data_IF_074796140446
#
_entry.id   IF_074796140446
#
_cell.length_a   1.000
_cell.length_b   1.000
_cell.length_c   1.000
_cell.angle_alpha   90.00
_cell.angle_beta   90.00
_cell.angle_gamma   90.00
#
_symmetry.space_group_name_H-M   'P 1'
#
loop_
_entity.id
_entity.type
_entity.pdbx_description
1 polymer ?
#
# COMPACT_ATOMS: atom_id res chain seq x y z
N UNK A 1 -0.56 -58.26 -15.40
CA UNK A 1 0.09 -57.21 -16.48
C UNK A 1 1.30 -56.25 -16.59
N UNK A 2 2.45 -56.77 -17.44
CA UNK A 2 3.65 -55.93 -17.04
C UNK A 2 3.46 -54.92 -17.89
N UNK A 3 4.61 -53.37 -17.86
CA UNK A 3 5.42 -52.80 -18.51
C UNK A 3 5.89 -51.38 -17.85
N UNK A 4 7.16 -51.35 -16.91
CA UNK A 4 8.19 -51.21 -17.49
C UNK A 4 8.96 -49.55 -18.58
N UNK A 5 9.54 -48.83 -17.26
CA UNK A 5 10.38 -47.79 -17.57
C UNK A 5 10.07 -47.02 -19.00
N UNK A 6 10.54 -45.94 -18.87
CA UNK A 6 12.00 -45.30 -19.16
C UNK A 6 12.45 -43.85 -18.56
N UNK A 7 13.83 -43.90 -18.14
CA UNK A 7 14.12 -42.59 -17.48
C UNK A 7 15.01 -41.59 -18.96
N UNK A 8 14.91 -40.75 -18.34
CA UNK A 8 16.28 -39.55 -19.29
C UNK A 8 17.09 -39.01 -18.80
N UNK A 9 18.10 -38.81 -18.40
CA UNK A 9 19.07 -37.90 -17.83
C UNK A 9 19.78 -37.06 -18.73
N UNK A 10 19.94 -35.94 -18.73
CA UNK A 10 21.34 -35.03 -19.19
C UNK A 10 22.38 -35.56 -19.59
N UNK A 11 23.82 -35.57 -20.74
CA UNK A 11 23.99 -34.02 -20.44
C UNK A 11 24.81 -33.17 -21.88
N UNK A 12 25.95 -32.43 -21.46
CA UNK A 12 26.64 -31.72 -22.51
C UNK A 12 26.99 -31.20 -23.28
N UNK A 13 27.04 -29.99 -23.78
CA UNK A 13 28.54 -29.35 -24.06
C UNK A 13 28.78 -27.90 -24.42
N UNK A 14 30.00 -27.30 -23.36
CA UNK A 14 30.61 -25.83 -23.31
C UNK A 14 31.77 -26.60 -24.37
N UNK A 15 32.39 -25.56 -24.72
CA UNK A 15 32.64 -23.81 -25.18
C UNK A 15 33.43 -23.52 -26.32
N UNK A 16 33.50 -22.21 -26.75
CA UNK A 16 34.78 -21.98 -27.27
C UNK A 16 34.57 -20.26 -27.37
N UNK A 17 36.02 -19.25 -26.44
CA UNK A 17 36.83 -18.52 -26.93
C UNK A 17 36.84 -17.73 -28.17
N UNK A 18 36.72 -16.52 -28.11
CA UNK A 18 38.11 -15.55 -28.95
C UNK A 18 38.29 -14.16 -28.01
N UNK A 19 39.36 -14.27 -28.22
CA UNK A 19 40.05 -12.33 -28.52
C UNK A 19 39.18 -11.06 -27.75
N UNK A 20 40.23 -10.80 -26.66
CA UNK A 20 40.76 -9.56 -26.95
C UNK A 20 41.78 -8.94 -27.62
N UNK A 21 42.72 -7.81 -27.69
CA UNK A 21 42.34 -6.50 -27.11
C UNK A 21 43.05 -5.16 -28.20
N UNK A 22 42.39 -4.42 -27.55
CA UNK A 22 43.62 -2.37 -27.81
C UNK A 22 42.45 -1.46 -27.04
N UNK A 23 43.62 -0.75 -25.98
CA UNK A 23 44.53 0.48 -26.24
C UNK A 23 43.67 1.83 -26.57
N UNK A 24 42.83 2.66 -26.05
CA UNK A 24 43.92 3.19 -24.88
C UNK A 24 43.42 4.90 -25.41
N UNK A 25 43.04 5.52 -24.23
CA UNK A 25 44.00 6.94 -24.21
C UNK A 25 43.20 7.51 -23.00
N UNK A 26 43.80 8.22 -22.62
CA UNK A 26 44.03 9.01 -21.09
C UNK A 26 43.76 10.30 -21.57
N UNK A 27 43.34 11.27 -20.55
CA UNK A 27 43.06 12.68 -20.53
C UNK A 27 42.22 13.24 -19.21
N UNK A 28 43.20 13.56 -18.18
CA UNK A 28 42.69 14.25 -16.90
C UNK A 28 42.11 15.92 -17.30
N UNK A 29 41.66 16.05 -16.19
CA UNK A 29 40.59 17.18 -16.68
C UNK A 29 39.84 17.48 -15.05
N UNK A 30 40.34 18.04 -14.16
CA UNK A 30 39.45 18.59 -12.81
C UNK A 30 38.38 19.26 -12.77
N UNK A 31 37.47 19.50 -11.90
CA UNK A 31 36.94 20.10 -11.63
C UNK A 31 35.51 19.58 -10.66
N UNK A 32 35.19 20.45 -9.42
CA UNK A 32 34.32 20.02 -8.39
C UNK A 32 33.02 20.86 -8.82
N UNK A 33 31.96 20.03 -8.06
CA UNK A 33 30.85 21.21 -8.11
C UNK A 33 29.55 20.36 -8.06
N UNK A 34 28.66 20.01 -7.17
CA UNK A 34 27.44 19.17 -6.97
C UNK A 34 26.49 19.30 -7.59
N UNK A 35 25.97 18.26 -7.96
CA UNK A 35 24.09 18.06 -7.92
C UNK A 35 23.65 17.37 -8.16
N UNK A 36 23.58 16.21 -6.99
CA UNK A 36 22.15 15.48 -7.18
C UNK A 36 21.26 15.80 -7.11
N UNK A 37 20.25 15.87 -7.92
CA UNK A 37 19.00 16.17 -8.10
C UNK A 37 18.27 15.16 -7.49
N UNK A 38 17.97 15.35 -5.81
CA UNK A 38 16.91 14.80 -5.45
C UNK A 38 15.97 15.03 -6.25
N UNK A 39 15.23 14.04 -7.21
CA UNK A 39 14.06 14.02 -7.93
C UNK A 39 13.11 13.92 -7.08
N UNK A 40 12.66 15.02 -6.32
CA UNK A 40 11.16 15.03 -5.66
C UNK A 40 10.36 13.93 -6.30
N UNK A 41 10.18 13.39 -6.00
CA UNK A 41 9.23 12.11 -6.53
C UNK A 41 8.02 12.62 -5.79
N UNK A 42 6.88 12.68 -6.88
CA UNK A 42 5.70 13.48 -6.09
C UNK A 42 5.03 12.87 -5.17
N UNK A 43 3.97 13.31 -4.66
CA UNK A 43 3.71 12.78 -3.31
C UNK A 43 3.02 11.24 -3.31
N UNK A 44 4.03 10.42 -2.88
CA UNK A 44 3.32 8.92 -3.17
C UNK A 44 2.34 8.87 -2.08
N UNK A 45 1.20 8.30 -2.37
CA UNK A 45 -0.18 7.74 -1.71
C UNK A 45 0.77 7.20 -0.32
N UNK A 46 -0.03 7.50 0.77
CA UNK A 46 0.42 6.78 2.17
C UNK A 46 -0.79 6.10 2.78
N UNK A 47 -0.74 4.77 3.08
CA UNK A 47 -1.67 4.23 3.83
C UNK A 47 -1.98 3.93 5.29
N UNK A 48 -2.95 4.61 5.88
CA UNK A 48 -2.82 4.56 7.30
C UNK A 48 -3.96 3.11 8.02
N UNK A 49 -3.83 3.19 9.33
CA UNK A 49 -4.95 2.61 10.07
C UNK A 49 -4.63 3.09 11.28
N UNK A 50 -6.01 3.59 12.05
CA UNK A 50 -6.03 3.96 13.25
C UNK A 50 -5.55 2.79 14.52
N UNK A 51 -4.93 3.31 15.68
CA UNK A 51 -4.81 2.48 16.49
C UNK A 51 -5.78 1.16 16.73
N UNK A 52 -7.40 1.78 17.00
CA UNK A 52 -8.54 1.07 16.94
C UNK A 52 -8.70 0.09 16.12
N UNK A 53 -8.41 0.35 14.80
CA UNK A 53 -8.71 -0.39 13.60
C UNK A 53 -7.73 -1.38 13.61
N UNK A 54 -6.06 -1.02 14.12
CA UNK A 54 -5.47 -1.57 14.18
C UNK A 54 -5.44 -3.52 14.69
N UNK A 55 -6.11 -3.12 16.18
CA UNK A 55 -6.48 -4.48 16.97
C UNK A 55 -7.77 -4.73 16.15
N UNK A 56 -8.83 -4.12 15.91
CA UNK A 56 -9.81 -4.69 15.01
C UNK A 56 -9.35 -5.84 14.04
N UNK A 57 -9.10 -4.83 12.97
CA UNK A 57 -7.93 -5.98 12.13
C UNK A 57 -7.52 -7.23 12.57
N UNK A 58 -6.51 -6.79 13.05
CA UNK A 58 -5.70 -7.76 14.05
C UNK A 58 -6.73 -9.66 14.69
N UNK A 59 -7.23 -9.19 15.39
CA UNK A 59 -8.84 -9.90 16.04
C UNK A 59 -9.80 -10.17 14.48
N UNK A 60 -9.58 -9.71 13.51
CA UNK A 60 -10.22 -10.62 12.32
C UNK A 60 -9.57 -10.85 11.62
N UNK A 61 -8.32 -11.02 11.72
CA UNK A 61 -7.32 -11.87 11.15
C UNK A 61 -6.96 -11.47 9.87
N UNK A 62 -6.91 -9.97 9.57
CA UNK A 62 -6.86 -9.08 8.32
C UNK A 62 -5.55 -8.54 8.67
N UNK A 63 -4.94 -9.13 7.40
CA UNK A 63 -3.48 -8.36 7.03
C UNK A 63 -3.02 -7.03 6.23
N UNK A 64 -2.21 -6.38 6.70
CA UNK A 64 -1.45 -5.09 6.15
C UNK A 64 -1.00 -5.20 4.61
N UNK A 65 -0.78 -6.62 3.97
CA UNK A 65 -0.97 -7.19 3.04
C UNK A 65 -2.07 -6.82 2.04
N UNK A 66 -3.87 -7.40 2.54
CA UNK A 66 -4.60 -7.48 2.24
C UNK A 66 -5.12 -5.48 2.34
N UNK A 67 -5.10 -5.26 3.17
CA UNK A 67 -5.26 -3.97 3.53
C UNK A 67 -4.60 -2.68 2.66
N UNK A 68 -3.44 -3.21 1.92
CA UNK A 68 -2.99 -2.50 0.92
C UNK A 68 -3.03 -2.76 -0.41
N UNK A 69 -3.69 -4.26 -0.44
CA UNK A 69 -4.44 -4.98 -1.79
C UNK A 69 -6.14 -4.00 -1.90
N UNK A 70 -6.52 -3.91 -0.70
CA UNK A 70 -7.65 -3.10 -1.00
C UNK A 70 -7.72 -1.40 -1.20
N UNK A 71 -6.86 -1.41 -0.86
CA UNK A 71 -6.63 0.44 -1.70
C UNK A 71 -6.16 0.34 -2.56
N UNK A 72 -5.37 -0.75 -3.04
CA UNK A 72 -5.17 -0.73 -4.95
C UNK A 72 -6.35 -0.60 -5.62
N UNK A 73 -7.45 -1.45 -5.18
CA UNK A 73 -8.97 -1.67 -5.32
C UNK A 73 -9.85 -0.71 -5.03
N UNK A 74 -9.57 0.26 -3.96
CA UNK A 74 -10.48 1.85 -4.23
C UNK A 74 -10.03 2.84 -5.32
N UNK A 75 -8.62 2.51 -5.49
CA UNK A 75 -7.94 3.48 -6.35
C UNK A 75 -8.82 3.25 -7.50
N UNK A 76 -8.84 2.07 -8.12
CA UNK A 76 -9.67 1.14 -9.27
C UNK A 76 -11.11 1.62 -9.29
N UNK A 77 -11.57 2.21 -7.69
CA UNK A 77 -13.18 2.18 -7.58
C UNK A 77 -13.56 1.15 -7.58
N UNK A 78 -13.07 0.55 -6.94
CA UNK A 78 -13.75 -0.73 -6.65
C UNK A 78 -14.23 -0.84 -5.00
N UNK A 79 -14.89 -0.22 -4.72
CA UNK A 79 -15.37 0.28 -3.71
C UNK A 79 -17.00 0.82 -3.44
N UNK A 80 -17.77 1.11 -2.19
CA UNK A 80 -18.66 1.89 -2.48
C UNK A 80 -18.36 3.31 -2.04
N UNK A 81 -18.15 3.88 -2.75
CA UNK A 81 -18.35 5.70 -2.22
C UNK A 81 -18.84 6.08 -1.93
N UNK A 82 -19.09 6.61 -0.35
CA UNK A 82 -20.55 7.04 -0.06
C UNK A 82 -20.42 8.60 0.46
N UNK A 83 -19.38 8.97 -0.93
CA UNK A 83 -19.50 10.59 -0.85
C UNK A 83 -18.37 10.85 0.57
N UNK A 84 -17.93 12.24 0.30
CA UNK A 84 -17.44 13.31 1.13
C UNK A 84 -16.00 12.56 1.31
N UNK A 85 -15.69 12.22 0.60
CA UNK A 85 -13.98 11.37 1.21
C UNK A 85 -14.50 10.12 1.83
N UNK A 86 -15.11 9.67 2.34
CA UNK A 86 -15.41 8.40 2.75
C UNK A 86 -15.99 7.14 1.86
N UNK A 87 -15.53 6.17 1.86
CA UNK A 87 -15.56 4.64 1.48
C UNK A 87 -15.62 3.31 1.89
N UNK A 88 -16.57 2.97 1.20
CA UNK A 88 -16.64 1.32 1.94
C UNK A 88 -16.61 0.29 1.11
N UNK A 89 -15.44 -0.39 2.15
CA UNK A 89 -14.60 -1.50 1.31
C UNK A 89 -15.12 -2.87 1.91
N UNK A 90 -15.25 -3.82 0.95
CA UNK A 90 -15.46 -5.32 1.71
C UNK A 90 -13.88 -6.02 2.05
N UNK A 91 -13.93 -7.03 2.94
CA UNK A 91 -12.46 -7.28 3.77
C UNK A 91 -12.50 -8.56 3.90
N UNK A 92 -11.11 -9.47 3.93
CA UNK A 92 -11.80 -10.74 4.92
C UNK A 92 -12.45 -11.53 4.28
N UNK A 93 -12.50 -12.12 2.64
CA UNK A 93 -13.23 -12.78 1.91
C UNK A 93 -15.17 -12.45 1.70
N UNK A 94 -15.08 -11.20 1.62
CA UNK A 94 -16.56 -10.72 2.00
C UNK A 94 -17.20 -10.67 3.62
N UNK A 95 -16.49 -11.04 4.54
CA UNK A 95 -16.82 -11.71 6.38
C UNK A 95 -17.09 -10.36 6.93
N UNK A 96 -16.20 -9.36 6.42
CA UNK A 96 -15.88 -7.79 6.99
C UNK A 96 -16.17 -6.71 5.86
N UNK A 97 -16.51 -5.26 6.79
CA UNK A 97 -16.72 -4.44 6.21
C UNK A 97 -16.03 -2.88 6.58
N UNK A 98 -14.93 -2.27 6.39
CA UNK A 98 -15.08 -1.09 6.55
C UNK A 98 -14.66 0.21 6.11
N UNK A 99 -14.68 1.12 6.82
CA UNK A 99 -14.58 2.15 6.29
C UNK A 99 -13.05 2.65 6.15
N UNK A 100 -13.37 3.35 4.98
CA UNK A 100 -11.79 4.41 4.78
C UNK A 100 -11.87 5.74 4.39
N UNK A 101 -11.40 6.39 4.91
CA UNK A 101 -10.68 7.81 4.41
C UNK A 101 -9.88 8.26 3.58
N UNK A 102 -10.48 8.99 2.54
CA UNK A 102 -10.26 8.79 1.40
C UNK A 102 -9.23 10.59 1.12
N UNK A 103 -8.41 11.00 -0.03
CA UNK A 103 -8.16 11.29 -0.29
C UNK A 103 -7.76 12.80 0.55
N UNK A 104 -7.16 12.65 1.39
CA UNK A 104 -6.66 13.72 2.43
C UNK A 104 -5.88 13.95 2.53
N UNK A 105 -5.35 14.99 1.37
CA UNK A 105 -3.90 15.42 1.00
C UNK A 105 -2.67 13.71 0.24
N UNK A 106 -3.66 13.26 -0.91
CA UNK A 106 -2.92 11.70 -0.94
C UNK A 106 -3.31 10.62 0.07
N UNK A 107 -3.85 10.79 1.02
CA UNK A 107 -3.60 9.62 2.28
C UNK A 107 -4.55 8.86 2.54
N UNK A 108 -4.98 7.67 2.84
CA UNK A 108 -5.91 7.03 2.96
C UNK A 108 -5.95 6.18 4.44
N UNK A 109 -6.79 6.51 4.89
CA UNK A 109 -6.59 5.95 6.44
C UNK A 109 -8.29 5.03 6.98
N UNK A 110 -7.74 3.83 7.11
CA UNK A 110 -8.80 2.61 7.93
C UNK A 110 -9.18 3.14 9.09
N UNK A 111 -10.38 3.93 9.38
CA UNK A 111 -10.91 4.18 10.24
C UNK A 111 -11.92 3.11 10.97
N UNK A 112 -12.73 2.50 10.48
CA UNK A 112 -13.36 1.49 11.46
C UNK A 112 -13.97 0.42 10.65
N UNK A 113 -14.08 -0.74 11.29
CA UNK A 113 -14.17 -2.56 10.82
C UNK A 113 -15.68 -2.96 11.50
N UNK A 114 -16.52 -3.23 10.77
CA UNK A 114 -17.34 -4.25 11.48
C UNK A 114 -17.67 -5.69 10.79
N UNK A 115 -18.08 -6.79 11.43
CA UNK A 115 -18.34 -7.86 10.93
C UNK A 115 -19.83 -7.39 9.86
N UNK A 116 -20.03 -8.88 8.79
CA UNK A 116 -20.94 -8.65 7.59
C UNK A 116 -23.00 -8.45 8.46
N UNK A 117 -22.95 -8.81 10.01
CA UNK A 117 -23.52 -8.98 10.40
C UNK A 117 -24.11 -8.31 11.44
N UNK A 118 -23.21 -6.87 11.55
CA UNK A 118 -23.35 -5.91 12.85
C UNK A 118 -23.86 -5.23 11.91
N UNK A 119 -23.50 -4.40 10.50
CA UNK A 119 -24.48 -3.77 10.22
C UNK A 119 -24.44 -3.33 8.63
N UNK A 120 -25.92 -3.79 8.60
CA UNK A 120 -26.52 -4.42 6.79
C UNK A 120 -26.09 -2.50 6.25
N UNK A 121 -26.33 -1.25 7.25
CA UNK A 121 -26.49 -0.06 6.68
C UNK A 121 -25.60 0.81 7.58
N UNK A 122 -25.09 1.94 7.40
CA UNK A 122 -24.69 2.81 7.78
C UNK A 122 -25.74 4.01 7.37
N UNK A 123 -25.92 4.45 8.72
CA UNK A 123 -27.23 5.54 8.84
C UNK A 123 -26.75 6.92 8.61
N UNK A 124 -27.79 7.75 8.44
CA UNK A 124 -26.89 9.06 7.57
C UNK A 124 -26.48 10.24 9.02
N UNK A 125 -26.45 9.59 10.45
CA UNK A 125 -26.05 10.33 11.28
C UNK A 125 -24.18 9.58 11.40
N UNK A 126 -24.39 8.31 11.19
CA UNK A 126 -23.15 7.91 11.19
C UNK A 126 -22.13 8.44 10.31
N UNK A 127 -22.67 8.38 8.91
CA UNK A 127 -22.31 8.53 7.68
C UNK A 127 -21.37 10.21 7.91
N UNK A 128 -22.50 11.01 8.59
CA UNK A 128 -22.12 12.64 8.99
C UNK A 128 -21.08 12.76 9.84
N UNK A 129 -20.99 11.90 10.67
CA UNK A 129 -19.85 11.66 11.43
C UNK A 129 -18.65 11.69 10.84
N UNK A 130 -18.36 10.13 10.18
CA UNK A 130 -17.59 9.98 9.14
C UNK A 130 -16.86 11.12 7.96
N UNK A 131 -17.65 11.28 7.51
CA UNK A 131 -17.31 12.74 6.96
C UNK A 131 -17.34 14.04 7.30
N UNK A 132 -17.41 13.86 8.42
CA UNK A 132 -16.56 15.25 9.44
C UNK A 132 -15.11 14.82 10.09
N UNK A 133 -14.79 13.27 10.01
CA UNK A 133 -13.63 12.62 10.38
C UNK A 133 -12.81 12.96 9.41
N UNK A 134 -13.32 12.29 7.96
CA UNK A 134 -12.32 12.58 6.75
C UNK A 134 -12.03 14.08 6.95
N UNK A 135 -12.87 15.35 7.15
CA UNK A 135 -12.47 16.27 6.94
C UNK A 135 -11.10 17.03 7.96
N UNK A 136 -11.48 16.47 9.15
CA UNK A 136 -10.25 16.87 10.35
C UNK A 136 -9.33 16.18 9.89
N UNK A 137 -8.92 14.88 9.54
CA UNK A 137 -7.77 14.62 8.74
C UNK A 137 -7.26 14.81 7.78
N UNK A 138 -7.90 15.63 6.87
CA UNK A 138 -8.07 16.36 5.57
C UNK A 138 -7.36 17.61 5.92
N UNK A 139 -7.34 18.08 6.50
CA UNK A 139 -7.21 19.92 7.27
C UNK A 139 -6.13 19.66 8.03
N UNK A 140 -5.59 18.18 8.78
CA UNK A 140 -4.49 17.94 10.27
C UNK A 140 -3.01 18.27 9.19
N UNK A 141 -2.05 19.17 9.03
CA UNK A 141 -0.61 18.92 8.65
C UNK A 141 0.21 17.78 8.65
N UNK A 142 0.85 17.95 8.06
CA UNK A 142 2.06 16.44 8.15
C UNK A 142 2.35 16.42 9.44
N UNK A 143 3.11 16.79 10.30
CA UNK A 143 4.28 17.17 11.36
C UNK A 143 2.98 16.75 12.19
N UNK A 144 1.31 16.89 12.22
CA UNK A 144 0.51 16.26 13.29
C UNK A 144 0.59 14.89 13.10
N UNK A 145 0.66 14.48 11.70
CA UNK A 145 0.07 13.34 11.57
C UNK A 145 1.32 12.38 11.76
N UNK A 146 2.34 12.74 11.68
CA UNK A 146 3.81 12.00 11.95
C UNK A 146 3.97 11.89 13.57
N UNK A 147 3.37 12.72 14.09
CA UNK A 147 3.58 12.75 15.63
C UNK A 147 2.65 11.61 15.73
N UNK A 148 1.08 11.73 15.06
CA UNK A 148 0.34 10.68 15.72
C UNK A 148 0.41 9.37 15.33
N UNK A 149 1.83 8.84 14.20
CA UNK A 149 2.60 8.02 13.90
C UNK A 149 3.35 7.28 15.22
N UNK A 150 3.79 8.53 15.67
CA UNK A 150 5.20 8.15 16.71
C UNK A 150 4.28 8.16 17.96
N UNK A 151 3.36 8.45 18.27
CA UNK A 151 2.57 7.71 19.23
C UNK A 151 1.82 6.67 19.29
N UNK A 152 1.58 5.99 18.09
CA UNK A 152 1.07 4.72 17.69
C UNK A 152 -0.42 5.06 17.58
N UNK A 153 -1.40 6.48 17.46
CA UNK A 153 -2.32 6.95 17.11
C UNK A 153 -2.78 6.79 15.67
N UNK A 154 -1.69 6.34 14.78
CA UNK A 154 -1.94 6.31 13.28
C UNK A 154 -0.88 5.34 13.46
N UNK A 155 -0.96 4.29 12.14
CA UNK A 155 -0.09 3.22 11.95
C UNK A 155 -0.13 3.39 10.60
N UNK A 156 1.33 3.82 9.99
CA UNK A 156 1.74 3.48 8.26
C UNK A 156 1.46 2.04 8.37
N UNK A 157 1.44 1.60 6.87
CA UNK A 157 1.16 0.53 6.37
C UNK A 157 1.85 -0.22 4.83
N UNK A 158 1.61 0.84 4.14
CA UNK A 158 2.26 1.13 3.00
C UNK A 158 2.12 2.58 2.24
N UNK A 159 3.18 2.72 1.31
CA UNK A 159 3.00 3.73 0.65
C UNK A 159 3.32 3.28 -0.96
N UNK A 160 2.84 4.04 -1.87
CA UNK A 160 3.17 4.12 -3.09
C UNK A 160 1.95 3.21 -4.10
N UNK A 161 0.45 2.84 -3.08
CA UNK A 161 -0.55 1.91 -3.99
C UNK A 161 -0.82 3.11 -4.77
#
# INVERSE_FOLDING_TARGET
>A
MAATLKHATAPTKTPKKSVNPKRGAKASGKAAGPNQAVKVLGPKERVFKTKWFASAAASAGISDVELCQAIDELNKGQGDDLGGGVWKKRLNNNLHRSIVLAKLKKRWIYAFLFAKKDLENIDKKELKAFKKLAKSYGEMPEEKLDESVKVKELMEICHDC
#
